data_IF_420223536055
#
_entry.id   IF_420223536055
#
_cell.length_a   1.000
_cell.length_b   1.000
_cell.length_c   1.000
_cell.angle_alpha   90.00
_cell.angle_beta   90.00
_cell.angle_gamma   90.00
#
_symmetry.space_group_name_H-M   'P 1'
#
loop_
_entity.id
_entity.type
_entity.pdbx_description
1 polymer ?
#
# COMPACT_ATOMS: atom_id res chain seq x y z
N UNK A 1 -1.93 -20.19 12.90
CA UNK A 1 -0.54 -18.36 13.27
C UNK A 1 0.19 -18.24 11.83
N UNK A 2 0.45 -17.35 11.44
CA UNK A 2 1.87 -16.55 10.83
C UNK A 2 2.59 -15.97 11.80
N UNK A 3 2.97 -15.67 12.97
CA UNK A 3 3.53 -15.37 13.44
C UNK A 3 4.17 -16.30 14.67
N UNK A 4 5.69 -16.13 14.73
CA UNK A 4 6.36 -15.24 14.21
C UNK A 4 6.61 -16.03 12.77
N UNK A 5 6.96 -15.18 11.37
CA UNK A 5 6.77 -15.30 10.40
C UNK A 5 8.59 -16.39 9.96
N UNK A 6 8.01 -17.32 8.93
CA UNK A 6 9.33 -18.07 8.35
C UNK A 6 9.56 -17.49 7.33
N UNK A 7 10.58 -16.78 7.13
CA UNK A 7 10.99 -15.86 6.39
C UNK A 7 11.81 -16.71 4.85
N UNK A 8 11.80 -17.93 5.42
CA UNK A 8 12.33 -18.79 4.14
C UNK A 8 11.31 -19.47 3.55
N UNK A 9 10.24 -19.96 4.18
CA UNK A 9 8.94 -20.24 3.49
C UNK A 9 8.41 -18.61 3.04
N UNK A 10 8.17 -17.56 3.04
CA UNK A 10 7.84 -16.68 2.53
C UNK A 10 8.90 -16.58 1.07
N UNK A 11 9.88 -15.89 1.19
CA UNK A 11 10.68 -15.82 0.16
C UNK A 11 10.39 -17.18 -1.06
N UNK A 12 10.54 -18.40 -0.34
CA UNK A 12 10.57 -19.12 -1.37
C UNK A 12 8.77 -19.19 -1.91
N UNK A 13 7.77 -19.09 -1.40
CA UNK A 13 6.21 -18.82 -2.00
C UNK A 13 6.54 -17.33 -3.04
N UNK A 14 7.41 -16.07 -2.72
CA UNK A 14 7.63 -15.30 -3.55
C UNK A 14 8.02 -15.54 -4.95
N UNK A 15 8.99 -16.28 -4.87
CA UNK A 15 10.23 -16.97 -6.05
C UNK A 15 9.10 -17.44 -7.01
N UNK A 16 8.13 -18.32 -6.52
CA UNK A 16 7.48 -19.23 -7.60
C UNK A 16 6.22 -17.98 -8.03
N UNK A 17 6.45 -17.09 -7.87
CA UNK A 17 5.54 -15.55 -8.44
C UNK A 17 6.75 -14.41 -8.97
N UNK A 18 7.98 -14.85 -8.76
CA UNK A 18 8.40 -13.77 -9.63
C UNK A 18 8.94 -13.14 -10.71
N UNK A 19 8.83 -14.25 -11.42
CA UNK A 19 8.49 -14.21 -12.83
C UNK A 19 7.50 -13.50 -13.72
N UNK A 20 6.17 -13.73 -12.77
CA UNK A 20 5.03 -12.97 -13.07
C UNK A 20 4.83 -11.92 -12.68
N UNK A 21 5.74 -11.41 -11.87
CA UNK A 21 5.61 -10.20 -10.93
C UNK A 21 6.02 -9.07 -11.64
N UNK A 22 5.44 -8.38 -12.55
CA UNK A 22 5.48 -7.28 -13.94
C UNK A 22 6.24 -5.71 -13.28
N UNK A 23 6.15 -5.42 -12.07
CA UNK A 23 6.94 -4.57 -11.08
C UNK A 23 6.71 -4.27 -9.25
N UNK A 24 7.66 -4.51 -8.68
CA UNK A 24 7.43 -4.33 -7.51
C UNK A 24 7.45 -3.03 -7.64
N UNK A 25 6.43 -2.24 -7.24
CA UNK A 25 6.13 -0.81 -7.28
C UNK A 25 6.51 0.01 -5.96
N UNK A 26 7.42 0.75 -6.10
CA UNK A 26 8.08 2.10 -4.77
C UNK A 26 6.98 2.81 -4.47
N UNK A 27 5.84 3.25 -5.32
CA UNK A 27 5.12 4.60 -4.65
C UNK A 27 3.62 4.57 -4.95
N UNK A 28 2.63 4.81 -4.28
CA UNK A 28 1.33 4.73 -4.59
C UNK A 28 0.76 4.77 -5.47
N UNK A 29 1.49 6.75 -6.32
CA UNK A 29 1.05 6.85 -7.56
C UNK A 29 1.59 5.91 -8.93
N UNK A 30 2.91 5.27 -8.78
CA UNK A 30 3.17 3.93 -9.33
C UNK A 30 2.14 2.78 -9.45
N UNK A 31 1.51 2.22 -8.63
CA UNK A 31 1.00 1.42 -8.99
C UNK A 31 -0.50 1.29 -9.24
N UNK A 32 -0.88 3.02 -8.99
CA UNK A 32 -2.68 3.78 -9.63
C UNK A 32 -2.04 3.61 -10.87
N UNK A 33 -0.71 4.48 -11.92
CA UNK A 33 -0.97 4.14 -12.68
C UNK A 33 -0.69 2.65 -13.76
N UNK A 34 0.01 1.95 -13.02
CA UNK A 34 0.17 0.23 -13.06
C UNK A 34 -1.74 0.08 -13.25
N UNK A 35 -2.38 0.53 -12.79
CA UNK A 35 -4.15 -0.21 -12.49
C UNK A 35 -4.70 0.23 -13.57
N UNK A 36 -4.47 1.83 -14.05
CA UNK A 36 -4.97 2.53 -15.16
C UNK A 36 -4.39 2.25 -16.87
N UNK A 37 -3.62 1.96 -16.98
CA UNK A 37 -2.77 1.55 -17.84
C UNK A 37 -3.12 0.14 -18.45
N UNK A 38 -3.94 -0.51 -17.53
CA UNK A 38 -3.73 -2.42 -17.58
C UNK A 38 -2.89 -2.91 -17.38
N UNK A 39 -1.31 -2.45 -17.66
CA UNK A 39 -0.04 -2.75 -17.51
C UNK A 39 -0.33 -4.27 -16.23
N UNK A 40 -1.29 -4.67 -15.24
CA UNK A 40 -1.31 -5.43 -14.57
C UNK A 40 -2.96 -6.07 -14.22
N UNK A 41 -2.97 -7.09 -14.36
CA UNK A 41 -4.47 -7.80 -14.44
C UNK A 41 -4.79 -8.60 -12.32
N UNK A 42 -3.87 -8.45 -12.12
CA UNK A 42 -4.05 -8.64 -10.60
C UNK A 42 -2.96 -7.97 -9.58
N UNK A 43 -3.33 -7.34 -8.74
CA UNK A 43 -2.34 -6.73 -7.72
C UNK A 43 -2.79 -6.64 -6.26
N UNK A 44 -1.31 -6.05 -5.37
CA UNK A 44 -1.57 -5.71 -4.10
C UNK A 44 -0.96 -4.32 -4.20
N UNK A 45 -2.30 -4.00 -3.62
CA UNK A 45 -2.75 -2.10 -3.55
C UNK A 45 -3.30 -1.18 -2.43
N UNK A 46 -2.58 -0.59 -2.33
CA UNK A 46 -3.76 0.51 -1.21
C UNK A 46 -4.84 0.39 -2.36
N UNK A 47 -5.90 0.09 -0.69
CA UNK A 47 -7.14 0.23 -1.52
C UNK A 47 -7.64 1.87 -1.83
N UNK A 48 -7.31 3.14 -1.17
CA UNK A 48 -7.59 4.12 -1.89
C UNK A 48 -7.22 4.92 -3.32
N UNK A 49 -6.07 3.97 -3.70
CA UNK A 49 -5.82 3.96 -5.23
C UNK A 49 -6.50 3.20 -6.02
N UNK A 50 -6.99 2.06 -6.00
CA UNK A 50 -7.80 1.35 -6.69
C UNK A 50 -9.51 2.14 -6.26
N UNK A 51 -9.77 2.69 -5.54
CA UNK A 51 -11.46 3.23 -5.00
C UNK A 51 -10.74 4.42 -6.22
N UNK A 52 -10.40 5.37 -6.44
CA UNK A 52 -10.53 6.59 -7.26
C UNK A 52 -10.65 6.14 -8.28
N UNK A 53 -9.77 4.90 -9.24
CA UNK A 53 -9.94 4.21 -10.13
C UNK A 53 -11.54 3.75 -10.26
N UNK A 54 -12.01 3.06 -9.68
CA UNK A 54 -13.24 2.54 -9.86
C UNK A 54 -14.26 3.79 -9.26
N UNK A 55 -13.95 5.03 -8.89
CA UNK A 55 -15.02 5.74 -9.13
C UNK A 55 -14.78 6.41 -10.18
N UNK A 56 -13.72 6.24 -10.90
CA UNK A 56 -13.47 7.29 -12.43
C UNK A 56 -14.10 5.94 -12.92
N UNK A 57 -15.01 4.90 -12.57
CA UNK A 57 -15.21 4.35 -13.55
C UNK A 57 -14.45 3.28 -14.33
N UNK A 58 -12.82 3.24 -13.77
CA UNK A 58 -12.37 1.50 -14.27
C UNK A 58 -12.89 0.77 -14.12
N UNK A 59 -12.74 -0.57 -14.85
CA UNK A 59 -13.14 -1.76 -15.21
C UNK A 59 -12.44 -2.41 -13.60
N UNK A 60 -12.07 -2.37 -12.32
CA UNK A 60 -11.70 -2.96 -11.61
C UNK A 60 -12.39 -3.61 -9.93
N UNK A 61 -12.01 -4.23 -9.63
CA UNK A 61 -12.76 -4.93 -8.17
C UNK A 61 -11.79 -4.79 -7.31
N UNK A 62 -11.84 -4.53 -5.72
CA UNK A 62 -11.46 -4.68 -4.53
C UNK A 62 -11.86 -6.20 -3.97
N UNK A 63 -11.33 -6.88 -3.75
CA UNK A 63 -11.12 -8.47 -2.92
C UNK A 63 -11.05 -8.19 -1.54
N UNK A 64 -11.63 -7.98 -0.78
CA UNK A 64 -10.90 -7.76 1.02
C UNK A 64 -10.41 -9.56 1.18
N UNK A 65 -11.01 -10.48 1.06
CA UNK A 65 -10.30 -11.53 1.69
C UNK A 65 -8.82 -11.39 1.64
N UNK A 66 -8.48 -12.02 3.34
CA UNK A 66 -7.27 -11.77 3.90
C UNK A 66 -6.33 -10.67 3.59
N UNK A 67 -7.34 -9.51 3.63
CA UNK A 67 -6.66 -8.12 3.41
C UNK A 67 -5.92 -8.11 4.61
N UNK A 68 -4.72 -7.08 4.61
CA UNK A 68 -4.15 -6.37 5.68
C UNK A 68 -4.46 -5.21 5.82
N UNK A 69 -4.73 -4.42 7.31
CA UNK A 69 -5.16 -3.39 7.83
C UNK A 69 -3.89 -2.53 8.24
N UNK A 70 -3.23 -1.68 7.98
CA UNK A 70 -2.48 -0.42 8.65
C UNK A 70 -2.57 0.17 9.04
N UNK A 71 -1.55 1.21 9.86
CA UNK A 71 -2.16 2.06 10.22
C UNK A 71 -0.86 3.68 10.28
N UNK A 72 -1.31 4.67 9.69
CA UNK A 72 -0.22 6.02 9.77
C UNK A 72 -0.41 6.36 10.83
N UNK A 73 0.95 6.84 11.48
CA UNK A 73 0.73 7.91 12.37
C UNK A 73 1.42 9.28 12.35
N UNK A 74 0.84 10.31 12.38
CA UNK A 74 1.64 11.25 12.71
C UNK A 74 2.60 11.35 14.26
N UNK A 75 3.90 12.17 13.61
CA UNK A 75 4.68 11.76 14.23
C UNK A 75 5.69 13.03 14.56
N UNK A 76 5.66 13.63 15.52
CA UNK A 76 6.62 14.84 15.95
C UNK A 76 8.15 14.18 16.08
N UNK A 77 8.91 14.78 15.44
CA UNK A 77 10.68 14.12 16.04
C UNK A 77 11.23 15.20 17.17
N UNK A 78 11.83 14.43 17.56
CA UNK A 78 12.89 15.24 19.08
C UNK A 78 14.05 16.08 18.50
N UNK A 79 13.22 17.34 18.89
CA UNK A 79 14.32 17.93 18.54
C UNK A 79 13.75 19.46 17.31
N UNK A 80 12.23 18.84 16.37
CA UNK A 80 11.83 19.78 16.03
C UNK A 80 11.74 21.21 16.14
N UNK A 81 12.23 22.25 15.32
CA UNK A 81 12.27 23.39 15.26
C UNK A 81 10.82 24.09 15.83
N UNK A 82 9.89 23.58 15.38
CA UNK A 82 8.42 23.41 15.11
C UNK A 82 7.72 22.47 15.97
N UNK A 83 8.48 21.99 17.20
CA UNK A 83 7.02 21.18 18.10
C UNK A 83 5.51 21.51 18.25
N UNK A 84 5.90 23.05 19.14
CA UNK A 84 3.96 23.04 18.95
C UNK A 84 3.10 23.48 18.13
N UNK A 85 4.11 23.95 16.53
CA UNK A 85 3.11 24.10 15.45
C UNK A 85 2.41 22.51 14.87
N UNK A 86 3.49 21.77 14.92
CA UNK A 86 3.08 20.55 15.26
C UNK A 86 2.13 20.21 15.41
N UNK A 87 2.16 20.22 16.82
CA UNK A 87 1.08 20.01 18.01
C UNK A 87 0.12 20.20 17.81
N UNK A 88 -0.13 21.84 16.87
CA UNK A 88 -1.04 22.36 16.55
C UNK A 88 -1.96 21.65 15.26
N UNK A 89 -0.70 21.57 14.38
CA UNK A 89 -1.68 20.76 13.30
C UNK A 89 -2.26 19.22 13.41
N UNK A 90 -1.77 18.41 13.96
CA UNK A 90 -1.78 16.86 14.84
C UNK A 90 -3.79 17.18 15.25
N UNK A 91 -3.76 18.52 16.15
CA UNK A 91 -5.03 18.93 16.75
C UNK A 91 -5.68 19.13 16.04
N UNK A 92 -5.70 19.67 14.60
CA UNK A 92 -6.49 19.81 13.72
C UNK A 92 -7.08 18.81 12.71
N UNK A 93 -6.01 18.47 12.54
CA UNK A 93 -5.92 17.10 11.52
C UNK A 93 -6.91 15.88 12.35
#
# INVERSE_FOLDING_TARGET
DIYPMDLDRVFKSLDRIKPDIRKWWGTGSEIQQMMHDKAVDLVNAYDGRAGTLIKQGAPLEINRNQAKITWDYWQIVKGSPNAHAAQQFVAFT
#
